data_IF_936445974042
#
_entry.id   IF_936445974042
#
_cell.length_a   1.000
_cell.length_b   1.000
_cell.length_c   1.000
_cell.angle_alpha   90.00
_cell.angle_beta   90.00
_cell.angle_gamma   90.00
#
_symmetry.space_group_name_H-M   'P 1'
#
loop_
_entity.id
_entity.type
_entity.pdbx_description
1 polymer ?
#
# COMPACT_ATOMS: atom_id res chain seq x y z
N UNK A 1 14.48 -33.36 39.01
CA UNK A 1 13.84 -32.38 38.58
C UNK A 1 13.76 -31.62 37.21
N UNK A 2 12.67 -31.58 36.48
CA UNK A 2 12.86 -30.78 35.08
C UNK A 2 13.39 -29.59 35.61
N UNK A 3 14.57 -29.06 34.10
CA UNK A 3 15.50 -27.75 34.19
C UNK A 3 14.31 -26.70 34.31
N UNK A 4 14.63 -25.80 35.57
CA UNK A 4 14.19 -24.69 35.36
C UNK A 4 14.67 -23.88 33.90
N UNK A 5 13.91 -24.23 32.77
CA UNK A 5 13.58 -22.64 31.62
C UNK A 5 13.51 -21.56 32.07
N UNK A 6 14.26 -20.60 32.69
CA UNK A 6 13.51 -19.52 32.74
C UNK A 6 13.61 -18.99 31.28
N UNK A 7 12.44 -18.84 30.85
CA UNK A 7 12.01 -17.83 29.83
C UNK A 7 11.65 -16.72 29.95
N UNK A 8 13.00 -16.17 29.47
CA UNK A 8 13.54 -14.79 29.38
C UNK A 8 12.86 -14.09 28.54
N UNK A 9 11.24 -13.18 27.78
CA UNK A 9 10.70 -12.62 27.74
C UNK A 9 11.71 -12.28 26.84
N UNK A 10 11.51 -12.61 25.36
CA UNK A 10 12.43 -11.96 24.23
C UNK A 10 12.14 -10.43 24.07
N UNK A 11 11.20 -10.25 24.41
CA UNK A 11 11.15 -8.66 24.86
C UNK A 11 12.12 -7.58 25.70
N UNK A 12 12.56 -8.54 27.01
CA UNK A 12 13.01 -8.28 27.52
C UNK A 12 14.66 -7.45 27.29
N UNK A 13 15.04 -8.99 26.10
CA UNK A 13 16.48 -9.25 25.91
C UNK A 13 16.59 -8.02 24.70
N UNK A 14 15.62 -7.32 24.91
CA UNK A 14 15.56 -6.49 22.90
C UNK A 14 16.67 -5.47 23.47
N UNK A 15 16.04 -4.60 24.85
CA UNK A 15 16.74 -3.40 24.83
C UNK A 15 18.18 -3.53 25.57
N UNK A 16 18.97 -4.69 25.98
CA UNK A 16 20.28 -4.63 26.77
C UNK A 16 21.30 -5.12 25.29
N UNK A 17 20.23 -6.28 24.72
CA UNK A 17 20.87 -6.54 23.21
C UNK A 17 21.32 -5.33 22.55
N UNK A 18 20.65 -4.73 21.93
CA UNK A 18 20.25 -3.42 20.76
C UNK A 18 21.65 -2.74 21.41
N UNK A 19 21.99 -1.76 22.90
CA UNK A 19 22.48 -1.53 23.74
C UNK A 19 23.83 -1.76 23.19
N UNK A 20 24.10 -2.83 23.45
CA UNK A 20 25.26 -3.44 23.71
C UNK A 20 25.83 -3.61 22.54
N UNK A 21 25.00 -3.37 21.49
CA UNK A 21 25.58 -3.73 20.16
C UNK A 21 25.87 -2.50 19.81
N UNK A 22 25.42 -1.42 19.90
CA UNK A 22 25.56 -0.15 19.69
C UNK A 22 26.62 0.73 20.31
N UNK A 23 26.95 -0.02 21.46
CA UNK A 23 28.07 0.44 22.17
C UNK A 23 29.51 -0.03 21.56
N UNK A 24 29.28 -1.66 21.18
CA UNK A 24 30.24 -2.37 20.37
C UNK A 24 30.48 -1.33 19.29
N UNK A 25 29.77 -1.11 18.29
CA UNK A 25 29.79 -1.05 17.16
C UNK A 25 30.97 0.90 17.26
N UNK A 26 29.96 1.45 18.81
CA UNK A 26 31.31 2.66 19.10
C UNK A 26 32.61 2.43 19.48
N UNK A 27 32.50 1.50 19.97
CA UNK A 27 34.30 1.10 20.84
C UNK A 27 35.09 0.58 19.36
N UNK A 28 34.60 -0.04 18.60
CA UNK A 28 35.43 -0.59 17.46
C UNK A 28 35.61 0.12 16.53
N UNK A 29 34.70 1.43 16.24
CA UNK A 29 34.87 2.53 15.73
C UNK A 29 35.89 3.18 16.38
N UNK A 30 35.84 3.53 17.31
CA UNK A 30 36.41 4.30 18.37
C UNK A 30 38.41 3.61 18.43
N UNK A 31 38.61 2.50 18.42
CA UNK A 31 39.50 1.78 17.69
C UNK A 31 40.23 2.00 16.70
N UNK A 32 39.49 1.74 15.19
CA UNK A 32 39.64 2.30 14.07
C UNK A 32 39.96 4.45 14.15
N UNK A 33 39.55 4.70 15.24
CA UNK A 33 40.25 5.83 14.88
C UNK A 33 41.02 6.01 15.89
N UNK A 34 41.79 5.61 17.07
CA UNK A 34 42.82 5.64 17.56
C UNK A 34 44.13 5.05 16.46
N UNK A 35 43.76 4.00 15.84
CA UNK A 35 44.54 3.76 14.69
C UNK A 35 45.07 4.66 13.44
N UNK A 36 44.02 5.33 13.25
CA UNK A 36 43.89 6.16 11.68
C UNK A 36 43.93 7.34 12.04
N UNK A 37 43.61 7.87 13.13
CA UNK A 37 43.99 9.45 13.71
C UNK A 37 42.87 10.39 12.85
N UNK A 38 41.92 9.40 12.79
CA UNK A 38 40.83 10.68 11.50
C UNK A 38 39.92 10.16 12.23
N UNK A 39 39.22 11.53 12.45
CA UNK A 39 37.68 11.40 12.63
C UNK A 39 36.44 10.78 11.34
N UNK A 40 36.71 11.66 10.17
CA UNK A 40 35.69 10.86 9.22
C UNK A 40 35.90 9.64 9.25
N UNK A 41 37.42 8.85 9.50
CA UNK A 41 37.45 7.47 9.35
C UNK A 41 36.29 6.70 10.60
N UNK A 42 36.16 7.20 11.77
CA UNK A 42 35.72 7.36 12.52
C UNK A 42 34.10 6.36 12.07
N UNK A 43 33.57 7.97 11.56
CA UNK A 43 32.47 8.04 11.23
C UNK A 43 32.11 6.83 10.51
N UNK A 44 32.70 6.92 9.06
CA UNK A 44 32.15 5.83 8.39
C UNK A 44 32.29 4.10 8.97
N UNK A 45 33.21 3.89 9.55
CA UNK A 45 33.45 2.46 10.89
C UNK A 45 32.21 2.36 11.28
N UNK A 46 31.91 3.86 12.07
CA UNK A 46 30.19 3.49 12.62
C UNK A 46 29.54 3.18 12.05
N UNK A 47 28.75 4.04 10.98
CA UNK A 47 28.07 3.86 10.50
C UNK A 47 27.93 2.46 9.76
N UNK A 48 28.98 2.53 9.06
CA UNK A 48 29.19 0.58 8.25
C UNK A 48 28.93 -0.67 9.47
N UNK A 49 29.22 -0.55 10.81
CA UNK A 49 28.82 -1.42 11.51
C UNK A 49 27.58 -1.30 11.91
N UNK A 50 27.04 0.10 12.21
CA UNK A 50 25.38 -0.32 12.36
C UNK A 50 24.78 -0.51 11.49
N UNK A 51 24.96 -0.27 10.45
CA UNK A 51 24.55 -0.03 8.96
C UNK A 51 24.05 -2.35 8.73
N UNK A 52 25.30 -3.20 9.36
CA UNK A 52 24.85 -4.49 8.92
C UNK A 52 23.66 -5.01 9.80
N UNK A 53 23.06 -4.86 10.82
CA UNK A 53 22.23 -5.30 11.50
C UNK A 53 21.03 -3.99 11.11
N UNK A 54 20.90 -2.74 10.43
CA UNK A 54 19.47 -2.14 10.41
C UNK A 54 19.59 -1.44 8.72
N UNK A 55 20.77 -2.01 8.29
CA UNK A 55 20.61 -1.55 6.47
C UNK A 55 19.15 -1.96 5.96
N UNK A 56 18.65 -3.09 6.40
CA UNK A 56 16.82 -2.97 5.56
C UNK A 56 15.87 -1.60 5.97
N UNK A 57 15.86 -1.55 7.22
CA UNK A 57 15.54 0.04 8.11
C UNK A 57 15.62 0.59 7.19
N UNK A 58 17.34 1.33 6.91
CA UNK A 58 17.40 2.50 6.66
C UNK A 58 17.36 2.31 4.96
N UNK A 59 16.98 0.94 4.01
CA UNK A 59 16.79 1.22 2.30
C UNK A 59 15.45 1.78 2.66
N UNK A 60 14.98 0.70 3.34
CA UNK A 60 13.34 1.49 3.20
C UNK A 60 12.87 2.68 3.41
N UNK A 61 13.89 3.29 4.42
CA UNK A 61 13.59 4.99 4.40
C UNK A 61 13.58 5.56 3.76
N UNK A 62 15.29 5.35 2.75
CA UNK A 62 15.41 5.91 1.82
C UNK A 62 14.37 6.02 0.62
N UNK A 63 13.78 4.59 0.39
CA UNK A 63 12.64 4.22 -0.88
C UNK A 63 11.70 5.38 -0.22
N UNK A 64 10.92 5.13 0.94
CA UNK A 64 10.23 6.35 0.95
C UNK A 64 10.42 7.36 0.73
N UNK A 65 11.63 8.30 1.65
CA UNK A 65 11.43 9.59 0.75
C UNK A 65 11.95 9.51 -0.57
N UNK A 66 12.32 8.80 -1.36
CA UNK A 66 11.94 9.14 -2.60
C UNK A 66 11.14 9.39 -3.60
N UNK A 67 10.00 8.48 -3.04
CA UNK A 67 8.30 8.14 -3.48
C UNK A 67 8.02 8.95 -2.97
N UNK A 68 7.48 9.93 -1.37
CA UNK A 68 7.25 11.08 -1.13
C UNK A 68 7.78 12.06 -1.81
N UNK A 69 9.18 12.21 -2.38
CA UNK A 69 9.57 13.64 -3.00
C UNK A 69 9.30 13.35 -4.37
N UNK A 70 8.88 12.37 -5.21
CA UNK A 70 9.79 12.19 -6.97
C UNK A 70 8.34 12.31 -7.35
N UNK A 71 7.69 10.74 -6.95
CA UNK A 71 6.00 10.25 -7.19
C UNK A 71 5.03 11.32 -6.64
N UNK A 72 5.07 12.11 -6.08
CA UNK A 72 3.93 13.00 -5.73
C UNK A 72 3.35 14.08 -6.63
N UNK A 73 4.65 14.54 -7.80
CA UNK A 73 4.60 15.22 -8.13
C UNK A 73 4.29 15.13 -10.04
N UNK A 74 4.05 13.89 -9.98
CA UNK A 74 3.52 13.44 -11.59
C UNK A 74 2.28 12.45 -11.29
N UNK A 75 1.05 12.45 -11.18
CA UNK A 75 -0.20 11.82 -10.68
C UNK A 75 -0.97 12.23 -11.72
N UNK A 76 -1.38 13.26 -12.35
CA UNK A 76 -2.85 13.58 -13.37
C UNK A 76 -1.89 14.35 -14.54
N UNK A 77 -2.61 13.61 -15.65
CA UNK A 77 -2.06 13.89 -17.25
C UNK A 77 -3.04 14.85 -17.65
N UNK A 78 -4.63 14.02 -17.55
CA UNK A 78 -5.75 15.03 -18.07
C UNK A 78 -6.75 14.38 -17.11
N UNK A 79 -7.65 15.94 -17.30
CA UNK A 79 -9.39 15.53 -16.36
C UNK A 79 -10.32 14.99 -17.08
N UNK A 80 -11.24 14.28 -16.87
CA UNK A 80 -12.39 13.20 -16.90
C UNK A 80 -13.41 14.33 -17.72
N UNK A 81 -13.82 14.05 -18.57
CA UNK A 81 -15.43 14.86 -19.15
C UNK A 81 -16.24 14.60 -18.34
N UNK A 82 -16.78 15.57 -17.84
CA UNK A 82 -17.99 15.46 -16.96
C UNK A 82 -19.29 16.05 -17.83
N UNK A 83 -20.64 15.61 -17.48
CA UNK A 83 -21.56 16.59 -17.86
C UNK A 83 -22.18 17.22 -17.25
N UNK A 84 -23.18 18.12 -17.86
CA UNK A 84 -24.22 19.27 -17.42
C UNK A 84 -23.79 19.50 -15.68
N UNK A 85 -24.14 18.51 -15.12
CA UNK A 85 -24.31 17.66 -13.35
C UNK A 85 -22.65 18.01 -12.72
N UNK A 86 -21.98 18.27 -13.43
CA UNK A 86 -20.20 18.01 -12.79
C UNK A 86 -19.99 16.15 -12.96
N UNK A 87 -20.90 15.35 -13.09
CA UNK A 87 -20.37 13.75 -13.40
C UNK A 87 -20.09 13.32 -14.38
N UNK A 88 -19.22 12.40 -14.38
CA UNK A 88 -18.83 11.24 -15.27
C UNK A 88 -19.50 10.05 -15.38
N UNK A 89 -19.23 9.89 -16.38
CA UNK A 89 -20.53 8.78 -17.01
C UNK A 89 -20.83 7.32 -16.33
N UNK A 90 -20.04 6.86 -16.44
CA UNK A 90 -19.45 5.70 -15.73
C UNK A 90 -17.96 5.21 -15.20
N UNK A 91 -18.07 4.58 -13.98
CA UNK A 91 -16.95 3.92 -13.58
C UNK A 91 -16.39 2.43 -13.59
N UNK A 92 -15.23 2.15 -13.92
CA UNK A 92 -15.00 0.36 -13.57
C UNK A 92 -13.72 0.30 -12.15
N UNK A 93 -14.21 -0.06 -10.98
CA UNK A 93 -13.44 -0.29 -9.54
C UNK A 93 -12.75 -1.80 -10.09
N UNK A 94 -13.22 -2.36 -10.75
CA UNK A 94 -12.94 -3.84 -10.62
C UNK A 94 -11.37 -4.17 -10.09
N UNK A 95 -10.98 -5.51 -9.29
CA UNK A 95 -9.79 -5.16 -8.69
C UNK A 95 -8.83 -4.52 -7.98
N UNK A 96 -9.71 -3.06 -7.89
CA UNK A 96 -8.79 -2.00 -7.09
C UNK A 96 -9.79 -2.32 -5.69
N UNK A 97 -10.75 -2.15 -5.85
CA UNK A 97 -11.77 -2.31 -4.46
C UNK A 97 -12.27 -3.89 -4.32
N UNK A 98 -12.46 -3.84 -3.06
CA UNK A 98 -13.49 -5.20 -2.61
C UNK A 98 -14.10 -4.66 -1.73
N UNK A 99 -14.94 -5.08 -2.28
CA UNK A 99 -16.55 -4.83 -1.18
C UNK A 99 -16.68 -6.26 -0.62
N UNK A 100 -16.47 -5.99 0.80
CA UNK A 100 -16.87 -7.07 1.73
C UNK A 100 -18.43 -7.58 1.53
N UNK A 101 -18.70 -9.03 1.33
CA UNK A 101 -20.25 -9.50 1.49
C UNK A 101 -20.16 -10.47 2.69
N UNK A 102 -21.44 -10.52 3.01
CA UNK A 102 -21.94 -11.86 3.98
C UNK A 102 -22.11 -12.72 3.22
N UNK A 103 -23.27 -12.20 2.29
CA UNK A 103 -23.97 -13.08 1.54
C UNK A 103 -23.58 -13.75 -0.04
N UNK A 104 -23.92 -14.30 -1.31
CA UNK A 104 -23.49 -14.65 -2.50
C UNK A 104 -23.67 -13.10 -3.28
N UNK A 105 -25.00 -12.39 -2.63
CA UNK A 105 -25.45 -11.25 -3.67
C UNK A 105 -25.65 -9.77 -2.60
N UNK A 106 -25.15 -8.69 -3.30
CA UNK A 106 -25.78 -7.34 -2.91
C UNK A 106 -26.77 -7.54 -2.45
N UNK A 107 -27.21 -7.30 -1.01
CA UNK A 107 -28.49 -6.63 -0.80
C UNK A 107 -28.99 -5.48 -1.05
N UNK A 108 -30.27 -4.96 -0.92
CA UNK A 108 -30.64 -3.51 -1.42
C UNK A 108 -30.05 -2.89 -0.89
N UNK A 109 -29.93 -2.99 0.41
CA UNK A 109 -29.31 -2.00 1.80
C UNK A 109 -27.70 -1.66 1.67
N UNK A 110 -27.02 -2.58 0.96
CA UNK A 110 -25.65 -2.92 0.53
C UNK A 110 -25.60 -1.91 -0.68
N UNK A 111 -26.54 -1.81 -2.04
CA UNK A 111 -25.98 -1.19 -3.10
C UNK A 111 -26.74 -0.01 -2.79
N UNK A 112 -27.95 0.60 -2.03
CA UNK A 112 -28.39 1.62 -1.71
C UNK A 112 -27.07 2.33 -1.24
N UNK A 113 -26.21 2.04 -0.05
CA UNK A 113 -25.09 2.44 0.50
C UNK A 113 -24.22 3.09 -0.58
N UNK A 114 -23.81 2.35 -1.47
CA UNK A 114 -22.99 2.34 -2.49
C UNK A 114 -23.74 3.50 -3.56
N UNK A 115 -24.74 3.53 -3.80
CA UNK A 115 -25.65 4.62 -4.55
C UNK A 115 -25.35 5.93 -3.85
N UNK A 116 -26.44 5.93 -2.42
CA UNK A 116 -25.39 6.95 -1.68
C UNK A 116 -24.14 7.60 -1.71
N UNK A 117 -22.77 7.00 -1.89
CA UNK A 117 -21.47 7.19 -1.84
C UNK A 117 -20.74 7.46 -3.02
N UNK A 118 -21.55 7.21 -4.47
CA UNK A 118 -20.93 7.77 -5.76
C UNK A 118 -22.16 8.33 -7.13
N UNK A 119 -22.94 8.30 -6.63
CA UNK A 119 -24.01 8.86 -6.97
C UNK A 119 -23.75 10.58 -7.33
N UNK A 120 -23.38 11.40 -6.47
CA UNK A 120 -22.92 13.04 -6.43
C UNK A 120 -22.15 13.03 -7.45
N UNK A 121 -20.97 12.22 -7.97
CA UNK A 121 -20.00 12.46 -8.97
C UNK A 121 -19.71 11.39 -10.62
N UNK A 122 -20.51 10.23 -10.10
CA UNK A 122 -21.11 9.24 -11.38
C UNK A 122 -22.39 9.60 -11.72
N UNK A 123 -22.74 9.20 -12.97
CA UNK A 123 -24.06 9.54 -13.73
C UNK A 123 -24.88 8.29 -13.59
N UNK A 124 -23.73 6.88 -14.44
CA UNK A 124 -24.58 6.05 -14.88
C UNK A 124 -24.68 4.56 -13.82
N UNK A 125 -23.40 3.94 -13.63
CA UNK A 125 -23.27 3.47 -12.76
C UNK A 125 -21.57 2.96 -12.33
N UNK A 126 -21.40 2.25 -11.37
CA UNK A 126 -20.01 1.70 -11.05
C UNK A 126 -19.90 0.51 -11.13
N UNK A 127 -19.01 -0.35 -11.11
CA UNK A 127 -18.72 -1.58 -11.24
C UNK A 127 -17.53 -1.77 -10.36
N UNK A 128 -18.12 -3.06 -9.26
CA UNK A 128 -17.18 -3.40 -8.11
C UNK A 128 -16.81 -4.60 -8.42
N UNK A 129 -15.52 -5.05 -7.20
CA UNK A 129 -15.62 -6.23 -7.03
C UNK A 129 -15.67 -6.61 -5.42
N UNK A 130 -16.26 -7.90 -5.81
CA UNK A 130 -17.45 -8.30 -4.49
C UNK A 130 -16.48 -8.97 -3.93
N UNK A 131 -16.22 -9.20 -2.21
CA UNK A 131 -15.51 -10.44 -1.98
C UNK A 131 -16.45 -11.52 -0.65
N UNK A 132 -16.31 -12.61 -0.69
CA UNK A 132 -16.69 -13.15 0.41
C UNK A 132 -15.75 -14.31 1.17
N UNK A 133 -15.81 -15.09 2.07
CA UNK A 133 -14.91 -15.73 2.93
C UNK A 133 -16.13 -16.93 2.97
N UNK A 134 -15.74 -17.69 2.38
CA UNK A 134 -16.47 -19.16 2.48
C UNK A 134 -15.36 -20.60 2.31
N UNK A 135 -15.13 -21.50 3.18
CA UNK A 135 -15.00 -22.81 2.95
C UNK A 135 -13.12 -22.44 2.96
N UNK A 136 -13.05 -21.83 3.98
CA UNK A 136 -11.41 -21.38 4.02
C UNK A 136 -11.48 -20.56 2.43
N UNK A 137 -12.00 -19.50 1.93
CA UNK A 137 -11.13 -19.20 0.66
C UNK A 137 -12.03 -18.05 0.52
N UNK A 138 -11.34 -17.16 -0.23
CA UNK A 138 -11.92 -15.86 -0.80
C UNK A 138 -12.28 -16.68 -1.72
N UNK A 139 -13.51 -16.05 -2.24
CA UNK A 139 -14.38 -16.15 -3.26
C UNK A 139 -14.55 -14.14 -4.09
N UNK A 140 -14.05 -14.29 -5.25
CA UNK A 140 -14.52 -12.58 -5.91
C UNK A 140 -15.21 -13.02 -6.98
N UNK A 141 -16.59 -11.64 -7.00
CA UNK A 141 -17.20 -11.51 -8.29
C UNK A 141 -17.26 -10.03 -8.59
N UNK A 142 -17.24 -9.88 -9.79
CA UNK A 142 -17.84 -8.77 -10.11
C UNK A 142 -19.11 -8.18 -10.47
N UNK A 143 -19.73 -7.08 -9.77
CA UNK A 143 -20.59 -6.06 -9.47
C UNK A 143 -20.95 -5.21 -10.22
N UNK A 144 -22.50 -4.54 -10.72
CA UNK A 144 -22.68 -3.75 -11.47
C UNK A 144 -23.56 -2.84 -10.49
N UNK A 145 -23.42 -1.89 -10.21
CA UNK A 145 -24.22 -0.69 -9.13
C UNK A 145 -24.29 0.04 -10.09
N UNK A 146 -25.85 0.62 -10.79
CA UNK A 146 -26.33 1.53 -11.39
C UNK A 146 -26.67 2.54 -9.83
N UNK A 147 -26.71 3.62 -10.53
CA UNK A 147 -26.54 5.03 -9.67
C UNK A 147 -27.99 6.32 -10.07
N UNK A 148 -27.46 6.66 -11.15
CA UNK A 148 -28.89 7.73 -11.27
C UNK A 148 -29.82 7.97 -12.56
N UNK A 149 -29.03 6.88 -13.46
CA UNK A 149 -29.47 6.97 -14.61
C UNK A 149 -31.16 6.14 -14.68
N UNK A 150 -30.52 5.11 -13.65
CA UNK A 150 -32.05 4.34 -13.39
C UNK A 150 -33.11 4.70 -12.38
N UNK A 151 -33.60 5.78 -12.14
CA UNK A 151 -34.34 6.63 -11.44
C UNK A 151 -35.10 7.20 -12.31
N UNK A 152 -35.04 7.43 -13.89
CA UNK A 152 -35.73 8.18 -14.55
C UNK A 152 -36.00 7.29 -15.61
N UNK A 153 -35.47 6.43 -16.02
CA UNK A 153 -35.19 5.16 -17.19
C UNK A 153 -34.37 3.89 -17.21
N UNK A 154 -35.47 3.30 -17.40
CA UNK A 154 -35.33 1.77 -17.12
C UNK A 154 -34.92 0.75 -18.07
N UNK A 155 -34.61 1.44 -19.07
CA UNK A 155 -34.37 0.81 -20.62
C UNK A 155 -32.60 0.64 -20.46
N UNK A 156 -31.82 1.74 -19.72
CA UNK A 156 -30.38 1.36 -19.18
C UNK A 156 -30.22 0.21 -18.40
N UNK A 157 -31.54 -0.52 -18.01
CA UNK A 157 -30.84 -1.70 -16.76
C UNK A 157 -30.54 -2.67 -17.76
N UNK A 158 -31.07 -3.17 -19.00
CA UNK A 158 -30.84 -3.89 -19.98
C UNK A 158 -29.60 -3.98 -20.66
N UNK A 159 -28.63 -2.86 -20.67
CA UNK A 159 -27.44 -2.70 -20.98
C UNK A 159 -26.32 -3.15 -20.32
N UNK A 160 -26.45 -4.83 -19.50
CA UNK A 160 -25.40 -5.11 -18.52
C UNK A 160 -24.23 -5.37 -19.50
N UNK A 161 -24.22 -5.07 -21.11
CA UNK A 161 -22.69 -5.20 -21.69
C UNK A 161 -22.09 -4.06 -22.22
N UNK A 162 -22.31 -2.56 -21.49
CA UNK A 162 -22.01 -1.48 -21.37
C UNK A 162 -20.55 -1.45 -20.80
N UNK A 163 -19.65 -0.99 -21.48
CA UNK A 163 -18.48 -1.16 -20.84
C UNK A 163 -18.46 0.28 -20.32
N UNK A 164 -17.52 0.80 -18.78
CA UNK A 164 -17.28 1.47 -17.59
C UNK A 164 -16.27 2.43 -18.58
N UNK A 165 -16.72 3.75 -18.97
CA UNK A 165 -16.48 5.08 -19.84
C UNK A 165 -14.77 5.29 -19.09
N UNK A 166 -14.88 4.92 -17.54
CA UNK A 166 -13.40 5.32 -17.18
C UNK A 166 -13.34 3.73 -16.40
N UNK A 167 -11.80 2.95 -16.35
CA UNK A 167 -11.55 2.14 -15.81
C UNK A 167 -10.82 2.54 -15.09
N UNK A 168 -10.26 1.96 -13.44
CA UNK A 168 -8.96 2.10 -12.76
C UNK A 168 -7.95 0.60 -12.66
N UNK A 169 -7.22 0.64 -13.28
CA UNK A 169 -6.09 -1.39 -13.40
C UNK A 169 -5.26 -0.85 -12.27
N UNK A 170 -5.05 -1.96 -11.72
CA UNK A 170 -3.88 -2.18 -10.54
C UNK A 170 -2.91 -2.86 -10.89
N UNK A 171 -1.59 -2.88 -11.45
CA UNK A 171 -0.73 -3.74 -11.55
C UNK A 171 0.80 -2.93 -10.90
N UNK A 172 1.58 -4.58 -10.13
CA UNK A 172 2.29 -5.02 -9.59
C UNK A 172 3.92 -4.60 -10.51
N UNK A 173 4.19 -3.30 -9.99
CA UNK A 173 5.48 -3.03 -10.72
C UNK A 173 6.31 -4.07 -10.13
N UNK A 174 7.45 -4.21 -11.05
CA UNK A 174 8.73 -4.86 -10.68
C UNK A 174 9.72 -3.99 -10.07
N UNK A 175 9.81 -4.15 -7.90
CA UNK A 175 10.52 -3.78 -7.29
C UNK A 175 11.78 -4.17 -7.24
N UNK A 176 12.71 -3.05 -7.65
CA UNK A 176 14.37 -3.56 -7.36
C UNK A 176 15.13 -3.91 -6.46
N UNK A 177 14.18 -3.46 -5.13
CA UNK A 177 14.02 -4.24 -3.76
C UNK A 177 13.64 -5.43 -3.43
N UNK A 178 12.85 -6.64 -4.12
CA UNK A 178 11.55 -7.38 -3.90
C UNK A 178 11.82 -7.74 -2.48
N UNK A 179 12.52 -7.83 -1.53
CA UNK A 179 12.93 -8.47 -0.18
C UNK A 179 12.01 -7.25 0.71
N UNK A 180 12.29 -6.04 0.28
CA UNK A 180 11.97 -4.31 0.99
C UNK A 180 10.75 -3.88 0.79
N UNK A 181 10.38 -3.85 -0.26
CA UNK A 181 9.05 -3.31 -0.55
C UNK A 181 8.37 -4.22 -1.79
N UNK A 182 7.00 -3.83 -2.03
CA UNK A 182 5.77 -4.42 -3.14
C UNK A 182 6.04 -2.73 -2.91
N UNK A 183 5.42 -2.74 -4.99
CA UNK A 183 4.98 -1.50 -5.19
C UNK A 183 4.01 -2.33 -6.89
N UNK A 184 2.85 -1.35 -6.37
CA UNK A 184 1.75 -1.39 -7.26
C UNK A 184 1.15 0.12 -8.11
N UNK A 185 1.73 0.28 -8.89
CA UNK A 185 0.49 1.06 -10.14
C UNK A 185 -0.77 0.89 -10.11
N UNK A 186 -2.14 1.96 -9.89
CA UNK A 186 -3.27 2.12 -10.01
C UNK A 186 -3.13 2.99 -11.58
N UNK A 187 -3.66 2.64 -12.67
CA UNK A 187 -3.84 3.53 -13.65
C UNK A 187 -5.02 3.85 -14.19
N UNK A 188 -5.46 5.07 -14.00
CA UNK A 188 -7.25 6.18 -14.20
C UNK A 188 -6.70 6.19 -16.14
N UNK A 189 -8.03 5.05 -16.75
CA UNK A 189 -8.23 4.97 -17.76
C UNK A 189 -8.80 5.85 -18.84
N UNK A 190 -9.07 6.40 -19.33
CA UNK A 190 -10.84 6.63 -20.12
C UNK A 190 -10.57 5.38 -21.46
N UNK A 191 -11.51 4.62 -21.26
CA UNK A 191 -12.01 3.32 -22.26
C UNK A 191 -12.15 3.70 -23.82
N UNK A 192 -13.23 5.07 -24.10
CA UNK A 192 -13.14 5.20 -25.13
C UNK A 192 -11.85 5.66 -26.39
N UNK A 193 -10.83 7.04 -25.37
CA UNK A 193 -9.87 7.36 -26.10
C UNK A 193 -8.42 6.01 -25.73
N UNK A 194 -8.55 5.20 -24.84
CA UNK A 194 -7.53 4.33 -24.38
C UNK A 194 -6.57 5.05 -23.56
N UNK A 195 -6.44 6.04 -23.15
CA UNK A 195 -5.76 7.33 -22.75
C UNK A 195 -5.43 7.03 -20.99
N UNK A 196 -4.31 6.94 -20.60
CA UNK A 196 -4.19 7.12 -18.77
C UNK A 196 -4.42 8.75 -18.74
N UNK A 197 -5.63 8.79 -17.69
CA UNK A 197 -5.68 9.85 -17.54
C UNK A 197 -4.87 10.85 -16.13
N UNK A 198 -4.59 9.76 -15.31
CA UNK A 198 -3.85 9.73 -14.33
C UNK A 198 -3.00 8.51 -13.62
N UNK A 199 -2.01 8.58 -13.02
CA UNK A 199 -1.74 7.31 -12.53
C UNK A 199 -1.49 7.45 -10.84
N UNK A 200 -1.60 6.57 -9.87
CA UNK A 200 -1.38 6.67 -8.58
C UNK A 200 -0.42 5.58 -8.43
N UNK A 201 -0.08 5.36 -6.85
CA UNK A 201 1.00 4.37 -6.17
C UNK A 201 0.49 3.78 -5.39
N UNK A 202 0.95 2.61 -5.05
CA UNK A 202 1.07 2.09 -3.22
C UNK A 202 2.53 1.52 -3.14
N UNK A 203 3.08 1.88 -2.32
CA UNK A 203 4.84 1.07 -1.92
C UNK A 203 4.19 0.16 -0.69
N UNK A 204 4.26 -0.74 -0.16
CA UNK A 204 4.08 -1.82 0.96
C UNK A 204 5.17 -2.38 1.25
N UNK A 205 6.00 -1.81 2.45
CA UNK A 205 7.27 -2.54 2.94
C UNK A 205 7.03 -3.54 3.74
N UNK A 206 7.72 -4.70 3.55
CA UNK A 206 7.71 -5.91 3.68
C UNK A 206 8.43 -6.21 5.37
N UNK A 207 7.91 -7.18 6.00
CA UNK A 207 8.59 -7.41 7.29
C UNK A 207 10.04 -8.39 6.81
N UNK A 208 11.62 -7.39 6.93
CA UNK A 208 12.60 -7.87 6.43
C UNK A 208 12.95 -8.88 7.72
N UNK A 209 12.80 -10.25 8.03
CA UNK A 209 13.38 -10.89 8.52
C UNK A 209 14.52 -11.39 8.31
N UNK A 210 15.92 -10.42 9.10
CA UNK A 210 16.93 -10.49 9.26
C UNK A 210 17.55 -11.37 10.11
N UNK A 211 17.72 -12.55 9.60
CA UNK A 211 18.10 -13.43 10.65
C UNK A 211 19.46 -13.06 12.13
N UNK A 212 20.53 -12.46 11.14
CA UNK A 212 20.90 -12.06 11.97
C UNK A 212 20.51 -10.70 13.43
N UNK A 213 19.79 -9.76 13.38
CA UNK A 213 18.90 -9.10 13.80
C UNK A 213 18.13 -9.48 14.81
N UNK A 214 17.53 -10.34 14.27
CA UNK A 214 16.06 -11.05 15.43
C UNK A 214 17.50 -12.35 16.37
N UNK A 215 18.39 -13.10 15.82
CA UNK A 215 19.24 -13.76 16.48
C UNK A 215 19.75 -12.94 17.83
N UNK A 216 20.54 -12.31 17.46
CA UNK A 216 21.11 -11.44 18.56
C UNK A 216 20.70 -10.27 18.66
N UNK A 217 19.97 -9.06 18.64
CA UNK A 217 19.07 -7.78 18.70
C UNK A 217 17.94 -8.59 19.08
N UNK A 218 17.23 -9.86 19.40
CA UNK A 218 15.91 -10.23 19.77
C UNK A 218 14.84 -9.64 19.28
N UNK A 219 14.83 -9.25 17.85
CA UNK A 219 13.96 -8.62 17.09
C UNK A 219 12.70 -9.81 17.28
N UNK A 220 11.99 -9.74 17.76
CA UNK A 220 10.40 -10.26 17.57
C UNK A 220 9.40 -10.00 16.46
N UNK A 221 8.88 -11.00 15.87
CA UNK A 221 8.24 -10.48 14.80
C UNK A 221 7.28 -9.36 15.41
N UNK A 222 6.47 -9.02 16.31
CA UNK A 222 5.92 -7.76 16.98
C UNK A 222 6.83 -6.80 16.91
N UNK A 223 7.93 -6.83 17.59
CA UNK A 223 8.99 -5.65 17.32
C UNK A 223 9.31 -5.37 16.31
N UNK A 224 10.04 -6.43 15.00
CA UNK A 224 9.55 -5.85 13.55
C UNK A 224 9.22 -5.03 12.50
N UNK A 225 7.54 -5.64 13.16
CA UNK A 225 6.45 -4.64 12.79
C UNK A 225 6.51 -3.05 13.14
N UNK A 226 6.40 -3.08 14.48
CA UNK A 226 6.78 -1.79 15.26
C UNK A 226 7.68 -0.84 14.60
N UNK A 227 8.94 -1.54 13.95
CA UNK A 227 9.97 -0.88 13.55
C UNK A 227 9.56 -0.65 11.91
N UNK A 228 8.88 -0.96 11.84
CA UNK A 228 8.63 -0.93 9.90
C UNK A 228 8.14 -0.06 9.53
N UNK A 229 8.06 0.31 8.47
CA UNK A 229 7.57 1.59 7.59
C UNK A 229 6.54 1.60 7.37
N UNK A 230 5.32 2.55 7.51
CA UNK A 230 4.42 2.38 7.21
C UNK A 230 4.24 2.61 5.65
N UNK A 231 3.50 1.45 5.02
CA UNK A 231 3.00 1.94 3.46
C UNK A 231 2.69 3.44 2.97
N UNK A 232 3.32 3.43 1.94
CA UNK A 232 2.67 4.94 1.21
C UNK A 232 1.93 4.98 0.27
N UNK A 233 0.88 5.72 -0.03
CA UNK A 233 0.19 5.48 -1.00
C UNK A 233 -0.66 6.68 -1.59
N UNK A 234 -0.86 7.22 -3.07
CA UNK A 234 -1.78 8.15 -3.08
C UNK A 234 -2.95 7.91 -4.00
N UNK A 235 -3.29 6.79 -3.82
CA UNK A 235 -4.44 6.86 -4.93
C UNK A 235 -6.10 7.18 -4.30
N UNK A 236 -6.22 7.55 -2.35
CA UNK A 236 -7.30 8.42 -3.00
C UNK A 236 -6.93 9.68 -2.78
N UNK A 237 -6.33 10.41 -3.06
CA UNK A 237 -5.86 11.87 -3.03
C UNK A 237 -5.97 11.90 -4.96
N UNK A 238 -5.72 10.95 -5.96
CA UNK A 238 -5.68 11.07 -7.24
C UNK A 238 -7.25 11.00 -7.61
N UNK A 239 -7.74 9.67 -6.81
CA UNK A 239 -8.96 9.48 -6.93
C UNK A 239 -10.27 10.68 -6.91
N UNK A 240 -9.98 11.34 -5.49
CA UNK A 240 -10.75 12.25 -5.15
C UNK A 240 -10.85 13.50 -6.46
N UNK A 241 -9.28 13.96 -6.52
CA UNK A 241 -9.17 14.87 -7.73
C UNK A 241 -9.38 14.48 -8.91
N UNK A 242 -9.41 13.38 -9.54
CA UNK A 242 -10.02 13.16 -11.02
C UNK A 242 -11.37 13.03 -10.67
N UNK A 243 -12.12 12.40 -9.68
CA UNK A 243 -13.25 12.30 -10.17
C UNK A 243 -14.96 12.97 -9.39
N UNK A 244 -13.77 13.02 -7.92
CA UNK A 244 -14.87 14.08 -7.17
C UNK A 244 -14.98 15.36 -7.17
N UNK A 245 -13.19 16.03 -7.13
CA UNK A 245 -13.49 17.59 -7.06
C UNK A 245 -13.27 17.56 -8.72
#
# INVERSE_FOLDING_TARGET
MPPLELVVPESFLFIPANLSYISFCFFISFLIYRLSRSFIVFFIALLGFLSLMYSDLIFKHVIKNYYEIVQKNRTIYSYPIKNDEGKIDSLSTVRVYNYPLYKSTLSQTEKDNIVRLHESYINKFIDITTVRYRFNKYIYNEKRVFLNVYKYDNSFLEDEKQKARYTITKVKKESYFKKLYEEFEYRFIDTNSNLIIGTAYSIKFLNSTNKLRNRFLYWSKEKEEEFNINSIQNFDTVYKKLFID
#
